data_IF_187841951113
#
_entry.id   IF_187841951113
#
_cell.length_a   1.000
_cell.length_b   1.000
_cell.length_c   1.000
_cell.angle_alpha   90.00
_cell.angle_beta   90.00
_cell.angle_gamma   90.00
#
_symmetry.space_group_name_H-M   'P 1'
#
loop_
_entity.id
_entity.type
_entity.pdbx_description
1 polymer ?
#
# COMPACT_ATOMS: atom_id res chain seq x y z
N UNK A 1 -9.44 -28.66 0.18
CA UNK A 1 -7.76 -27.85 0.19
C UNK A 1 -7.04 -28.63 0.06
N UNK A 2 -5.65 -28.52 -0.55
CA UNK A 2 -4.63 -28.72 -0.49
C UNK A 2 -3.63 -27.90 0.79
N UNK A 3 -2.75 -29.00 1.38
CA UNK A 3 -1.78 -28.36 2.19
C UNK A 3 -0.83 -27.29 1.65
N UNK A 4 -1.14 -25.86 1.80
CA UNK A 4 -0.53 -24.87 1.11
C UNK A 4 0.84 -25.22 1.42
N UNK A 5 2.04 -24.94 0.45
CA UNK A 5 3.31 -25.27 0.60
C UNK A 5 4.22 -24.20 0.49
N UNK A 6 4.06 -23.38 -0.46
CA UNK A 6 4.47 -22.11 -1.15
C UNK A 6 3.26 -20.60 -0.94
N UNK A 7 3.95 -19.83 -0.25
CA UNK A 7 3.43 -18.52 -0.40
C UNK A 7 4.20 -17.46 -1.48
N UNK A 8 3.57 -16.73 -2.39
CA UNK A 8 4.02 -15.48 -3.19
C UNK A 8 3.31 -14.59 -2.21
N UNK A 9 4.83 -13.51 -2.48
CA UNK A 9 4.01 -12.24 -1.53
C UNK A 9 4.55 -10.96 -2.83
N UNK A 10 3.57 -10.21 -3.05
CA UNK A 10 3.42 -9.17 -3.37
C UNK A 10 2.96 -7.89 -2.96
N UNK A 11 3.45 -6.41 -3.37
CA UNK A 11 2.88 -4.85 -3.17
C UNK A 11 2.53 -4.87 -4.17
N UNK A 12 1.37 -3.85 -3.93
CA UNK A 12 0.64 -3.08 -5.12
C UNK A 12 0.19 -1.64 -4.79
N UNK A 13 -0.24 -1.47 -5.65
CA UNK A 13 -0.74 0.37 -5.50
C UNK A 13 0.03 1.23 -5.20
N UNK A 14 -0.07 2.34 -4.70
CA UNK A 14 1.30 3.10 -4.14
C UNK A 14 2.01 2.44 -2.97
N UNK A 15 3.10 2.84 -2.66
CA UNK A 15 3.97 2.51 -1.53
C UNK A 15 3.83 3.16 -0.31
N UNK A 16 3.88 2.26 0.66
CA UNK A 16 3.06 2.84 2.21
C UNK A 16 4.41 2.70 3.21
N UNK A 17 4.15 3.61 4.32
CA UNK A 17 5.41 3.32 5.16
C UNK A 17 5.12 1.84 6.32
N UNK A 18 6.35 1.18 6.05
CA UNK A 18 5.92 -0.05 6.86
C UNK A 18 5.47 -1.54 5.79
N UNK A 19 5.59 -1.30 4.72
CA UNK A 19 5.31 -2.46 3.91
C UNK A 19 6.45 -3.15 3.73
N UNK A 20 7.81 -2.65 4.23
CA UNK A 20 8.97 -3.71 4.67
C UNK A 20 8.95 -4.52 5.68
N UNK A 21 8.11 -3.68 6.44
CA UNK A 21 8.17 -4.56 7.92
C UNK A 21 7.12 -6.08 7.62
N UNK A 22 5.56 -5.73 6.98
CA UNK A 22 5.34 -6.52 6.43
C UNK A 22 5.40 -7.52 5.59
N UNK A 23 5.92 -7.42 4.66
CA UNK A 23 7.07 -8.22 3.86
C UNK A 23 7.85 -9.31 5.12
N UNK A 24 8.93 -8.35 5.89
CA UNK A 24 9.66 -9.50 6.57
C UNK A 24 8.71 -10.00 7.23
N UNK A 25 7.94 -9.61 8.12
CA UNK A 25 6.63 -10.66 9.29
C UNK A 25 6.10 -11.35 8.57
N UNK A 26 5.36 -11.30 7.16
CA UNK A 26 4.95 -12.55 6.23
C UNK A 26 6.05 -14.04 5.97
N UNK A 27 7.00 -13.52 5.35
CA UNK A 27 8.32 -14.09 4.71
C UNK A 27 8.79 -15.26 6.26
N UNK A 28 9.24 -14.50 7.23
CA UNK A 28 9.84 -15.00 8.70
C UNK A 28 8.70 -16.15 9.60
N UNK A 29 7.77 -15.62 9.07
CA UNK A 29 6.55 -16.59 10.03
C UNK A 29 6.02 -17.30 8.87
N UNK A 30 5.90 -17.43 7.62
CA UNK A 30 5.91 -18.60 6.68
C UNK A 30 7.01 -19.60 6.69
N UNK A 31 8.53 -19.30 6.63
CA UNK A 31 9.30 -19.52 6.71
C UNK A 31 9.12 -20.20 8.04
N UNK A 32 9.11 -20.21 9.24
CA UNK A 32 8.96 -20.28 10.58
C UNK A 32 8.14 -21.73 10.55
N UNK A 33 6.92 -21.35 10.14
CA UNK A 33 5.63 -22.48 10.01
C UNK A 33 6.18 -23.53 8.79
N UNK A 34 7.44 -23.65 7.81
CA UNK A 34 8.04 -24.74 6.88
C UNK A 34 7.44 -24.16 5.73
N UNK A 35 6.77 -23.24 5.33
CA UNK A 35 6.48 -22.83 4.58
C UNK A 35 7.42 -21.81 3.46
N UNK A 36 8.06 -22.34 1.73
CA UNK A 36 8.30 -21.84 1.02
C UNK A 36 8.14 -20.52 0.84
N UNK A 37 8.76 -19.51 0.20
CA UNK A 37 8.05 -17.96 0.37
C UNK A 37 8.91 -17.81 -0.82
N UNK A 38 8.20 -16.93 -2.04
CA UNK A 38 7.92 -16.49 -3.17
C UNK A 38 7.66 -14.79 -3.45
N UNK A 39 9.19 -13.91 -3.52
CA UNK A 39 8.70 -12.21 -3.83
C UNK A 39 8.20 -12.10 -5.15
N UNK A 40 7.35 -11.68 -5.40
CA UNK A 40 6.72 -11.20 -6.55
C UNK A 40 7.01 -9.71 -6.77
N UNK A 41 8.07 -9.50 -7.64
CA UNK A 41 8.59 -7.99 -8.13
C UNK A 41 7.69 -6.89 -8.69
N UNK A 42 7.12 -5.91 -8.85
CA UNK A 42 6.47 -4.92 -9.15
C UNK A 42 5.03 -5.29 -9.17
N UNK A 43 4.27 -6.09 -8.19
CA UNK A 43 3.15 -6.32 -7.87
C UNK A 43 2.19 -7.41 -9.06
N UNK A 44 1.60 -7.18 -9.05
CA UNK A 44 0.56 -8.24 -10.27
C UNK A 44 1.30 -7.76 -11.86
N UNK A 45 2.18 -7.07 -12.08
CA UNK A 45 3.10 -7.04 -13.09
C UNK A 45 3.87 -7.87 -12.95
N UNK A 46 4.40 -8.25 -12.61
CA UNK A 46 5.66 -9.03 -11.85
C UNK A 46 5.01 -10.57 -11.85
N UNK A 47 3.94 -10.43 -11.63
CA UNK A 47 2.64 -11.99 -11.23
C UNK A 47 2.20 -12.81 -13.10
N UNK A 48 2.45 -11.55 -13.81
CA UNK A 48 1.36 -11.65 -15.26
C UNK A 48 3.13 -12.08 -15.70
N UNK A 49 4.44 -11.03 -15.61
CA UNK A 49 5.25 -11.23 -16.46
C UNK A 49 6.33 -12.49 -16.17
N UNK A 50 6.23 -13.20 -14.42
CA UNK A 50 6.57 -13.72 -14.03
C UNK A 50 8.42 -13.18 -13.53
N UNK A 51 8.45 -12.41 -13.42
CA UNK A 51 9.37 -11.47 -12.26
C UNK A 51 9.51 -11.66 -10.62
N UNK A 52 9.38 -13.43 -10.72
CA UNK A 52 9.38 -13.67 -9.73
C UNK A 52 10.64 -14.56 -8.61
N UNK A 53 11.14 -14.69 -7.13
CA UNK A 53 12.45 -15.14 -6.68
C UNK A 53 11.51 -15.58 -5.16
N UNK A 54 12.61 -16.56 -5.08
CA UNK A 54 12.69 -17.08 -3.70
C UNK A 54 13.07 -16.61 -2.75
N UNK A 55 12.45 -16.24 -2.26
CA UNK A 55 13.15 -15.63 -0.39
C UNK A 55 13.06 -16.46 0.99
N UNK A 56 14.29 -16.05 0.97
CA UNK A 56 14.99 -16.83 2.65
C UNK A 56 14.99 -15.96 3.47
N UNK A 57 14.98 -16.29 4.73
CA UNK A 57 15.40 -15.24 5.89
C UNK A 57 16.44 -13.89 5.81
N UNK A 58 17.23 -14.30 4.93
CA UNK A 58 18.35 -13.43 4.44
C UNK A 58 17.96 -11.96 3.40
N UNK A 59 16.83 -12.50 2.51
CA UNK A 59 16.44 -11.75 1.75
C UNK A 59 15.74 -10.28 2.32
N UNK A 60 14.85 -10.70 3.39
CA UNK A 60 14.35 -9.36 4.48
C UNK A 60 14.76 -9.18 5.55
N UNK A 61 16.18 -9.54 5.96
CA UNK A 61 17.30 -8.63 6.96
C UNK A 61 17.72 -7.14 6.63
N UNK A 62 17.17 -6.54 7.71
CA UNK A 62 17.87 -4.82 7.97
C UNK A 62 16.53 -4.39 6.92
N UNK A 63 15.59 -4.67 6.78
CA UNK A 63 14.32 -3.57 5.94
C UNK A 63 13.63 -3.05 6.69
N UNK A 64 13.03 -3.44 7.85
CA UNK A 64 11.76 -2.98 8.52
C UNK A 64 12.28 -1.67 8.80
N UNK A 65 13.22 -0.89 8.88
CA UNK A 65 13.37 0.93 8.92
C UNK A 65 13.63 1.31 7.62
N UNK A 66 13.51 0.62 6.58
CA UNK A 66 13.49 1.44 5.28
C UNK A 66 12.25 1.48 5.04
N UNK A 67 12.19 3.14 3.93
CA UNK A 67 10.39 3.29 3.68
C UNK A 67 10.40 2.38 2.06
N UNK A 68 9.65 2.81 1.66
CA UNK A 68 9.20 2.12 0.42
C UNK A 68 8.91 0.78 0.23
N UNK A 69 8.81 0.12 -0.71
CA UNK A 69 9.01 -1.50 -0.85
C UNK A 69 10.24 -2.28 -1.55
N UNK A 70 10.65 -3.18 -1.20
CA UNK A 70 11.98 -3.93 -1.34
C UNK A 70 10.93 -4.66 -2.88
N UNK A 71 10.18 -4.80 -2.88
CA UNK A 71 9.35 -5.72 -4.05
C UNK A 71 9.09 -4.63 -5.03
N UNK A 72 8.92 -3.29 -4.84
CA UNK A 72 8.62 -2.37 -6.00
C UNK A 72 7.22 -2.35 -6.38
N UNK A 73 6.46 -2.12 -6.93
CA UNK A 73 5.26 -1.42 -7.40
C UNK A 73 5.57 -0.98 -8.88
N UNK A 74 3.75 -1.59 -9.27
CA UNK A 74 3.60 -0.93 -10.65
C UNK A 74 2.44 -1.22 -11.09
N UNK A 75 2.06 0.07 -11.89
CA UNK A 75 0.45 -0.73 -12.61
C UNK A 75 0.63 -1.55 -13.58
N UNK A 76 -0.12 -1.88 -13.54
CA UNK A 76 -0.62 -3.03 -14.32
C UNK A 76 -1.99 -3.28 -15.02
N UNK A 77 -2.53 -2.78 -16.24
CA UNK A 77 -3.81 -3.15 -17.44
C UNK A 77 -4.03 -4.24 -17.31
N UNK A 78 -3.00 -4.83 -17.70
CA UNK A 78 -3.09 -6.14 -17.65
C UNK A 78 -3.81 -7.29 -17.20
N UNK A 79 -3.28 -6.74 -16.25
CA UNK A 79 -4.13 -7.92 -14.79
C UNK A 79 -5.83 -7.44 -14.58
N UNK A 80 -6.42 -6.14 -15.18
CA UNK A 80 -7.46 -6.08 -15.42
C UNK A 80 -8.34 -6.46 -16.00
N UNK A 81 -7.75 -7.78 -17.32
CA UNK A 81 -8.60 -8.65 -17.96
C UNK A 81 -8.15 -9.82 -17.18
N UNK A 82 -8.97 -10.53 -18.42
CA UNK A 82 -9.40 -11.89 -18.09
C UNK A 82 -7.86 -12.58 -18.20
N UNK A 83 -7.22 -12.38 -19.87
CA UNK A 83 -5.97 -12.97 -19.95
C UNK A 83 -5.04 -12.58 -19.36
N UNK A 84 -5.11 -11.41 -18.72
CA UNK A 84 -4.01 -11.17 -17.95
C UNK A 84 -4.00 -11.99 -16.48
N UNK A 85 -5.18 -11.89 -16.00
CA UNK A 85 -4.90 -13.12 -15.03
C UNK A 85 -4.65 -13.88 -14.83
N UNK A 86 -4.87 -14.90 -16.30
CA UNK A 86 -4.51 -16.27 -16.75
C UNK A 86 -3.28 -16.32 -16.82
N UNK A 87 -2.79 -15.46 -17.15
CA UNK A 87 -0.99 -15.62 -17.26
C UNK A 87 -0.48 -15.34 -15.85
N UNK A 88 -1.01 -14.79 -15.40
CA UNK A 88 -0.73 -14.40 -13.46
C UNK A 88 -0.78 -15.94 -13.13
N UNK A 89 -2.38 -16.57 -13.24
CA UNK A 89 -2.19 -17.73 -12.77
C UNK A 89 -0.84 -18.82 -13.46
N UNK A 90 -1.08 -18.96 -14.88
CA UNK A 90 -0.47 -19.81 -15.05
C UNK A 90 1.12 -19.82 -14.51
N UNK A 91 1.47 -18.35 -14.52
CA UNK A 91 3.35 -18.33 -13.82
C UNK A 91 3.11 -18.26 -12.63
N UNK A 92 1.99 -18.12 -11.49
CA UNK A 92 1.74 -18.65 -10.25
C UNK A 92 1.99 -20.38 -10.16
N UNK A 93 1.45 -20.91 -10.94
CA UNK A 93 1.39 -22.13 -11.23
C UNK A 93 2.79 -22.91 -11.39
N UNK A 94 3.17 -22.52 -12.37
CA UNK A 94 5.11 -23.03 -13.02
C UNK A 94 5.68 -22.43 -11.79
N UNK A 95 5.50 -22.00 -11.10
CA UNK A 95 6.86 -21.04 -9.60
C UNK A 95 6.36 -21.91 -8.26
N UNK A 96 5.30 -22.83 -8.70
CA UNK A 96 4.90 -23.76 -7.85
C UNK A 96 3.99 -22.84 -6.65
N UNK A 97 2.91 -21.56 -6.60
CA UNK A 97 3.05 -20.89 -5.71
C UNK A 97 1.72 -21.44 -5.53
N UNK A 98 1.05 -21.32 -3.66
CA UNK A 98 -0.36 -22.32 -3.78
C UNK A 98 -0.99 -21.19 -3.39
N UNK A 99 -0.72 -19.95 -2.81
CA UNK A 99 -1.52 -19.05 -1.87
C UNK A 99 -0.42 -17.52 -1.99
N UNK A 100 -1.79 -16.68 -2.37
CA UNK A 100 -0.74 -15.21 -2.72
C UNK A 100 -1.27 -14.51 -1.09
N UNK A 101 -0.33 -13.86 -0.60
CA UNK A 101 0.01 -12.51 0.40
C UNK A 101 -0.15 -11.25 -0.43
N UNK A 102 -1.10 -10.49 -0.35
CA UNK A 102 -0.93 -8.94 -1.01
C UNK A 102 -1.04 -8.10 0.23
N UNK A 103 0.29 -6.86 -0.03
CA UNK A 103 0.28 -5.66 0.08
C UNK A 103 -0.05 -5.13 -0.38
N UNK A 104 -1.24 -3.90 -0.28
CA UNK A 104 -1.58 -3.04 -0.53
C UNK A 104 -2.91 -2.02 -0.54
N UNK A 105 -3.54 -0.98 -1.57
CA UNK A 105 -4.83 -0.13 -0.84
C UNK A 105 -5.70 -0.89 -1.37
N UNK A 106 -7.38 -0.52 -1.55
CA UNK A 106 -8.17 -0.97 -2.11
C UNK A 106 -8.09 -1.96 -3.42
N UNK A 107 -7.81 -0.50 -4.45
CA UNK A 107 -7.48 -1.18 -5.83
C UNK A 107 -6.87 -2.64 -6.18
N UNK A 108 -5.90 -2.67 -4.85
CA UNK A 108 -4.90 -4.15 -5.29
C UNK A 108 -5.82 -5.20 -4.50
N UNK A 109 -6.40 -4.91 -3.56
CA UNK A 109 -7.34 -5.59 -2.63
C UNK A 109 -8.33 -6.57 -3.29
N UNK A 110 -9.18 -5.86 -4.07
CA UNK A 110 -10.30 -6.02 -4.82
C UNK A 110 -9.25 -6.85 -6.18
N UNK A 111 -7.80 -6.64 -6.88
CA UNK A 111 -7.66 -7.26 -8.04
C UNK A 111 -7.45 -8.65 -7.00
N UNK A 112 -7.06 -8.84 -5.96
CA UNK A 112 -6.84 -10.19 -5.08
C UNK A 112 -8.14 -11.02 -5.30
N UNK A 113 -9.52 -10.08 -5.01
CA UNK A 113 -10.49 -10.89 -4.70
C UNK A 113 -11.13 -11.23 -5.87
N UNK A 114 -11.01 -10.87 -7.07
CA UNK A 114 -11.36 -11.26 -8.60
C UNK A 114 -10.28 -12.17 -8.71
N UNK A 115 -9.43 -11.91 -8.47
CA UNK A 115 -8.39 -13.51 -8.76
C UNK A 115 -8.42 -14.75 -7.71
N UNK A 116 -8.84 -15.01 -6.69
CA UNK A 116 -9.01 -16.02 -5.82
C UNK A 116 -10.39 -16.59 -5.73
N UNK A 117 -11.59 -15.86 -6.84
CA UNK A 117 -12.73 -16.04 -6.91
C UNK A 117 -12.12 -16.55 -8.31
N UNK A 118 -11.85 -15.83 -9.41
CA UNK A 118 -11.52 -16.75 -10.54
C UNK A 118 -10.92 -18.40 -10.52
N UNK A 119 -9.92 -18.32 -10.09
CA UNK A 119 -8.80 -18.91 -10.06
C UNK A 119 -9.04 -20.16 -8.32
N UNK A 120 -9.60 -20.18 -8.33
CA UNK A 120 -9.84 -20.58 -6.55
C UNK A 120 -8.95 -20.37 -5.79
N UNK A 121 -8.06 -19.43 -5.64
CA UNK A 121 -6.26 -19.60 -4.83
C UNK A 121 -6.91 -18.76 -4.01
N UNK A 122 -6.20 -19.52 -2.82
CA UNK A 122 -6.44 -18.53 -1.39
C UNK A 122 -5.46 -17.29 -1.80
N UNK A 123 -6.14 -16.47 -1.37
CA UNK A 123 -5.07 -14.74 -1.22
C UNK A 123 -5.76 -13.85 0.46
N UNK A 124 -4.81 -13.66 0.96
CA UNK A 124 -4.46 -12.84 2.21
C UNK A 124 -4.08 -11.08 1.56
N UNK A 125 -5.36 -9.93 1.96
CA UNK A 125 -4.97 -9.25 1.76
C UNK A 125 -4.37 -8.60 3.51
N UNK A 126 -3.29 -7.41 2.66
CA UNK A 126 -2.64 -6.14 4.24
C UNK A 126 -2.91 -5.09 4.06
N UNK A 127 -3.53 -4.53 4.29
CA UNK A 127 -3.65 -3.06 4.30
C UNK A 127 -2.81 -1.89 4.12
N UNK A 128 -2.05 -1.92 3.21
CA UNK A 128 -0.87 -1.46 3.04
C UNK A 128 -1.09 -0.09 1.91
N UNK A 129 -1.64 0.94 2.64
CA UNK A 129 -2.27 2.56 2.00
C UNK A 129 -1.67 3.63 3.20
N UNK A 130 -1.45 4.82 2.89
CA UNK A 130 -1.60 6.06 3.63
C UNK A 130 -3.08 6.49 3.57
N UNK A 131 -3.55 6.40 2.84
CA UNK A 131 -5.06 6.76 2.52
C UNK A 131 -6.25 6.34 3.39
N UNK A 132 -5.95 5.90 4.42
CA UNK A 132 -6.94 4.88 5.14
C UNK A 132 -8.44 4.71 4.89
N UNK A 133 -8.73 4.47 3.80
CA UNK A 133 -9.50 4.21 2.97
C UNK A 133 -10.31 3.34 2.79
N UNK A 134 -9.80 2.03 3.71
CA UNK A 134 -10.03 0.42 3.40
C UNK A 134 -11.41 0.61 4.20
N UNK A 135 -12.20 0.00 3.72
CA UNK A 135 -13.38 -0.86 4.73
C UNK A 135 -13.04 -2.09 5.91
N UNK A 136 -13.01 -2.00 7.05
CA UNK A 136 -12.67 -3.01 7.62
C UNK A 136 -11.67 -3.20 8.15
N UNK A 137 -11.17 -2.01 8.13
CA UNK A 137 -9.95 -1.73 9.31
C UNK A 137 -10.07 -0.23 10.16
N UNK A 138 -9.46 -0.16 11.22
CA UNK A 138 -9.80 1.49 11.89
C UNK A 138 -8.83 1.91 11.28
N UNK A 139 -7.25 1.61 11.42
CA UNK A 139 -6.20 1.95 10.53
C UNK A 139 -4.92 0.96 9.57
N UNK A 140 -4.49 1.70 8.62
CA UNK A 140 -3.97 1.11 7.33
C UNK A 140 -2.49 1.25 7.67
N UNK A 141 -1.84 0.08 7.66
CA UNK A 141 -0.28 0.26 7.19
C UNK A 141 0.61 1.88 6.42
N UNK A 142 0.83 2.31 7.44
CA UNK A 142 1.77 3.49 6.63
C UNK A 142 0.95 4.68 7.19
N UNK A 143 -0.42 4.71 7.40
CA UNK A 143 -1.23 5.94 7.82
C UNK A 143 -0.79 6.58 8.85
N UNK A 144 -0.09 5.95 10.37
CA UNK A 144 0.18 6.87 11.48
C UNK A 144 1.54 7.51 10.91
N UNK A 145 2.30 6.83 10.44
CA UNK A 145 3.56 7.09 10.04
C UNK A 145 3.81 9.02 8.72
N UNK A 146 2.96 8.16 7.85
CA UNK A 146 2.44 9.56 7.00
C UNK A 146 1.85 10.44 7.88
N UNK A 147 1.14 10.73 8.57
CA UNK A 147 0.63 11.42 9.63
C UNK A 147 1.91 12.23 10.28
N UNK A 148 2.23 11.73 11.36
CA UNK A 148 3.67 12.22 12.10
C UNK A 148 4.71 13.43 11.10
N UNK A 149 4.44 12.34 9.85
CA UNK A 149 5.56 13.25 8.72
C UNK A 149 5.08 14.49 8.30
N UNK A 150 3.70 14.33 8.53
CA UNK A 150 2.65 15.91 8.01
C UNK A 150 2.81 16.96 9.58
N UNK A 151 2.72 16.30 10.52
CA UNK A 151 2.93 17.29 11.63
C UNK A 151 4.59 17.63 11.40
N UNK A 152 5.49 16.69 11.66
CA UNK A 152 6.82 17.45 11.37
C UNK A 152 7.08 18.58 10.21
N UNK A 153 6.40 18.70 9.43
CA UNK A 153 6.36 19.13 8.18
C UNK A 153 6.11 20.64 8.75
N UNK A 154 4.24 20.58 9.03
CA UNK A 154 3.63 21.90 9.14
C UNK A 154 4.08 22.46 10.41
N UNK A 155 4.99 22.01 11.74
CA UNK A 155 5.46 22.29 12.70
C UNK A 155 6.76 23.37 12.09
N UNK A 156 7.07 23.20 10.85
CA UNK A 156 8.52 23.62 10.27
C UNK A 156 7.84 24.90 9.70
N UNK A 157 6.86 24.50 9.10
CA UNK A 157 5.93 25.84 8.22
C UNK A 157 5.63 26.96 9.34
N UNK A 158 4.95 26.59 9.98
CA UNK A 158 4.31 27.16 11.50
C UNK A 158 5.41 28.52 12.07
N UNK A 159 6.84 28.42 11.79
CA UNK A 159 7.47 28.92 12.76
C UNK A 159 7.80 29.97 11.71
N UNK A 160 8.04 29.38 10.70
CA UNK A 160 8.12 30.64 9.53
C UNK A 160 7.15 31.54 9.36
N UNK A 161 5.87 30.93 9.26
CA UNK A 161 4.33 31.43 8.79
C UNK A 161 4.00 32.89 10.30
N UNK A 162 4.76 32.37 11.18
CA UNK A 162 4.27 33.37 12.29
C UNK A 162 5.07 34.06 12.50
N UNK A 163 6.37 34.02 11.72
CA UNK A 163 7.61 35.29 12.24
C UNK A 163 7.34 36.18 11.15
N UNK A 164 6.71 35.87 9.94
CA UNK A 164 6.56 37.01 8.44
C UNK A 164 5.16 37.11 8.41
N UNK A 165 4.39 36.95 9.15
CA UNK A 165 2.65 37.14 9.16
C UNK A 165 2.18 36.63 7.94
N UNK A 166 2.58 35.14 7.20
CA UNK A 166 1.87 34.38 6.19
C UNK A 166 1.05 33.77 6.06
N UNK A 167 0.08 33.66 5.09
CA UNK A 167 -0.54 32.11 5.14
C UNK A 167 -0.16 31.45 3.98
N UNK A 168 0.05 30.05 4.52
CA UNK A 168 0.38 28.84 4.17
C UNK A 168 -0.37 27.69 3.53
N UNK A 169 -0.86 27.41 2.63
CA UNK A 169 -1.15 25.97 2.31
C UNK A 169 -0.47 24.93 2.04
N UNK A 170 -1.30 23.75 2.52
CA UNK A 170 -0.43 22.41 2.47
C UNK A 170 -0.88 21.70 2.29
N UNK A 171 -0.86 21.18 1.07
CA UNK A 171 -1.25 19.90 0.20
C UNK A 171 -0.73 18.68 0.73
N UNK A 172 -1.58 17.89 1.29
CA UNK A 172 -1.37 16.41 1.58
C UNK A 172 -1.89 15.48 0.89
N UNK A 173 -1.41 14.30 0.73
CA UNK A 173 -1.99 13.28 -0.18
C UNK A 173 -2.94 12.32 0.53
N UNK A 174 -3.74 12.13 -0.25
CA UNK A 174 -5.04 11.36 0.97
C UNK A 174 -6.32 10.49 -0.33
N UNK A 175 -6.00 11.11 -1.84
CA UNK A 175 -7.05 11.02 -3.16
C UNK A 175 -8.04 11.66 -2.17
N UNK A 176 -9.09 10.44 -2.71
CA UNK A 176 -10.48 10.91 -2.65
C UNK A 176 -11.01 10.81 -1.22
N UNK A 177 -10.29 10.53 0.05
CA UNK A 177 -10.34 10.60 1.37
C UNK A 177 -9.71 11.66 2.29
N UNK A 178 -10.25 12.52 3.03
CA UNK A 178 -9.75 13.26 3.73
C UNK A 178 -9.03 13.15 5.00
N UNK A 179 -8.89 11.60 4.99
CA UNK A 179 -8.17 11.58 6.90
C UNK A 179 -7.04 12.18 7.01
N UNK A 180 -6.09 12.03 5.95
CA UNK A 180 -4.21 12.99 6.23
C UNK A 180 -4.62 14.34 6.50
N UNK A 181 -5.63 14.99 5.80
CA UNK A 181 -5.97 16.13 5.69
C UNK A 181 -6.48 16.80 7.41
N UNK A 182 -7.51 16.05 7.41
CA UNK A 182 -8.60 16.37 8.47
C UNK A 182 -7.75 15.99 9.75
N UNK A 183 -6.84 14.80 9.98
CA UNK A 183 -6.01 14.37 11.41
C UNK A 183 -5.01 15.45 11.18
N UNK A 184 -3.91 15.66 10.07
CA UNK A 184 -3.05 16.52 10.24
C UNK A 184 -3.18 18.18 10.93
N UNK A 185 -4.39 18.45 10.21
CA UNK A 185 -5.10 19.90 10.65
C UNK A 185 -5.11 19.89 12.04
N UNK A 186 -5.76 18.67 12.35
CA UNK A 186 -6.51 19.07 14.00
C UNK A 186 -5.39 18.88 14.95
N UNK A 187 -4.37 17.64 14.79
CA UNK A 187 -3.30 17.75 15.38
C UNK A 187 -2.11 18.78 15.27
N UNK A 188 -1.91 19.75 13.83
CA UNK A 188 -1.22 20.80 14.13
C UNK A 188 -1.76 22.05 14.71
N UNK A 189 -3.58 22.50 14.73
CA UNK A 189 -3.52 23.47 15.44
C UNK A 189 -4.01 24.22 13.62
N UNK A 190 -4.23 23.33 12.91
CA UNK A 190 -4.41 24.61 11.77
C UNK A 190 -5.65 24.90 11.55
N UNK A 191 -5.76 26.35 10.70
CA UNK A 191 -7.05 26.94 11.00
C UNK A 191 -8.40 26.86 10.52
N UNK A 192 -7.88 25.86 9.21
CA UNK A 192 -8.72 25.39 8.33
C UNK A 192 -8.25 24.04 7.79
N UNK A 193 -9.35 22.89 7.50
CA UNK A 193 -8.94 21.92 6.38
C UNK A 193 -10.25 21.67 5.69
N UNK A 194 -9.23 21.53 3.79
CA UNK A 194 -10.02 21.31 3.34
C UNK A 194 -10.01 19.73 2.50
N UNK A 195 -11.13 19.18 2.70
CA UNK A 195 -11.48 17.78 2.52
C UNK A 195 -11.90 17.28 1.20
N UNK A 196 -12.38 15.93 0.76
CA UNK A 196 -12.78 16.41 -0.67
C UNK A 196 -14.41 15.75 0.06
N UNK A 197 -14.68 15.17 0.93
CA UNK A 197 -15.95 15.01 1.33
C UNK A 197 -16.82 16.04 1.93
N UNK A 198 -16.10 17.35 2.22
CA UNK A 198 -17.37 18.21 2.18
C UNK A 198 -16.89 19.36 1.38
N UNK A 199 -15.92 18.98 0.41
CA UNK A 199 -16.00 20.06 -0.97
C UNK A 199 -17.21 20.85 -1.73
N UNK A 200 -17.70 22.04 -1.04
CA UNK A 200 -18.84 22.79 -2.03
C UNK A 200 -18.16 23.16 -3.61
N UNK A 201 -19.05 23.54 -4.28
CA UNK A 201 -18.43 24.08 -5.66
C UNK A 201 -17.52 25.53 -5.06
N UNK A 202 -17.84 26.13 -4.23
CA UNK A 202 -17.37 27.29 -3.94
C UNK A 202 -15.82 26.78 -3.09
N UNK A 203 -15.70 26.03 -2.71
CA UNK A 203 -14.54 25.53 -2.12
C UNK A 203 -13.50 24.57 -3.72
N UNK A 204 -13.34 24.81 -4.51
CA UNK A 204 -12.86 24.23 -5.86
C UNK A 204 -11.45 25.08 -5.55
N UNK A 205 -11.34 26.44 -5.11
CA UNK A 205 -10.12 26.89 -5.03
C UNK A 205 -9.18 26.07 -4.66
N UNK A 206 -9.43 25.42 -3.66
CA UNK A 206 -8.09 24.37 -2.89
C UNK A 206 -7.81 23.39 -3.80
N UNK A 207 -8.41 22.92 -4.40
CA UNK A 207 -7.34 22.14 -5.87
C UNK A 207 -6.25 22.41 -6.09
N UNK A 208 -5.07 23.33 -5.42
CA UNK A 208 -4.29 23.73 -5.58
C UNK A 208 -3.27 22.38 -6.32
N UNK A 209 -2.96 22.66 -7.59
CA UNK A 209 -2.06 22.29 -8.82
C UNK A 209 -1.02 23.02 -8.37
N UNK A 210 -0.30 22.26 -7.61
CA UNK A 210 1.49 22.16 -7.53
C UNK A 210 1.91 21.34 -8.23
#
# INVERSE_FOLDING_TARGET
MGTVKCIGILTSGGDAPGMNAAIRAVTRAAIYNGLQVKGIYRGYKGLVTGEIKEFKSQNVSNIIQLGGTILKTARCKEFTTPEGRQLAYDNMKREGIDALVIIGGDGSLTGARIFAQEFDVPCIGLPGTIDNDLYGTDTTIGYDTALNTILDAVDKIRDTATSHERLFFVEVMGRDAGFLALNGAIASGAEAAIIPEFSTEDDQIGRAHV
#
